data_IF_610873780179
#
_entry.id   IF_610873780179
#
_cell.length_a   1.000
_cell.length_b   1.000
_cell.length_c   1.000
_cell.angle_alpha   90.00
_cell.angle_beta   90.00
_cell.angle_gamma   90.00
#
_symmetry.space_group_name_H-M   'P 1'
#
loop_
_entity.id
_entity.type
_entity.pdbx_description
1 polymer ?
#
# COMPACT_ATOMS: atom_id res chain seq x y z
N UNK A 1 11.86 20.84 4.01
CA UNK A 1 10.38 20.54 3.28
C UNK A 1 9.39 20.96 4.76
N UNK A 2 8.06 21.34 4.16
CA UNK A 2 7.77 21.67 5.21
C UNK A 2 6.53 20.19 5.46
N UNK A 3 6.86 19.62 6.58
CA UNK A 3 6.03 18.28 7.10
C UNK A 3 4.61 18.70 7.09
N UNK A 4 3.90 17.72 5.78
CA UNK A 4 2.66 17.49 5.49
C UNK A 4 1.85 17.10 7.07
N UNK A 5 0.71 18.18 7.29
CA UNK A 5 -0.36 17.29 7.70
C UNK A 5 -1.27 16.69 7.10
N UNK A 6 -1.66 15.75 8.39
CA UNK A 6 -3.08 14.64 7.65
C UNK A 6 -4.20 14.23 8.63
N UNK A 7 -4.92 14.54 8.39
CA UNK A 7 -6.42 13.41 9.14
C UNK A 7 -6.56 12.54 8.40
N UNK A 8 -6.69 11.44 9.83
CA UNK A 8 -7.15 10.36 9.58
C UNK A 8 -8.35 10.29 10.52
N UNK A 9 -9.12 10.14 9.41
CA UNK A 9 -10.88 9.39 10.09
C UNK A 9 -11.09 8.19 9.46
N UNK A 10 -11.39 7.73 11.17
CA UNK A 10 -11.83 6.08 10.66
C UNK A 10 -10.70 5.24 11.35
N UNK A 11 -10.06 4.68 12.66
CA UNK A 11 -9.03 3.74 13.37
C UNK A 11 -9.02 2.43 13.43
N UNK A 12 -10.07 1.73 12.35
CA UNK A 12 -9.74 0.41 11.78
C UNK A 12 -8.71 0.13 11.57
N UNK A 13 -8.35 -0.97 11.51
CA UNK A 13 -7.24 -2.02 11.28
C UNK A 13 -6.73 -0.72 9.72
N UNK A 14 -7.03 -0.86 8.41
CA UNK A 14 -6.52 0.64 7.61
C UNK A 14 -6.16 1.60 8.11
N UNK A 15 -7.29 2.59 8.76
CA UNK A 15 -6.72 3.65 9.42
C UNK A 15 -5.47 3.92 10.65
N UNK A 16 -5.79 3.03 11.23
CA UNK A 16 -4.84 2.92 12.44
C UNK A 16 -3.06 2.87 11.41
N UNK A 17 -3.01 1.73 10.76
CA UNK A 17 -1.79 1.22 10.13
C UNK A 17 -1.34 2.23 9.53
N UNK A 18 -2.21 3.14 8.81
CA UNK A 18 -1.78 4.59 8.19
C UNK A 18 -1.66 5.93 9.05
N UNK A 19 -2.30 5.99 10.32
CA UNK A 19 -2.10 6.63 10.92
C UNK A 19 -0.20 6.73 11.47
N UNK A 20 -0.70 5.27 11.86
CA UNK A 20 0.76 5.05 12.58
C UNK A 20 1.83 5.44 11.45
N UNK A 21 2.15 4.50 10.39
CA UNK A 21 2.95 4.76 9.14
C UNK A 21 3.44 5.90 9.12
N UNK A 22 2.18 7.06 9.23
CA UNK A 22 2.50 8.46 8.71
C UNK A 22 3.13 9.37 9.61
N UNK A 23 2.70 9.01 11.34
CA UNK A 23 3.60 9.43 12.00
C UNK A 23 4.66 8.80 12.90
N UNK A 24 5.57 7.67 12.16
CA UNK A 24 6.46 7.19 12.12
C UNK A 24 7.84 7.68 11.52
N UNK A 25 7.44 8.74 10.37
CA UNK A 25 8.07 9.20 9.46
C UNK A 25 8.16 11.08 9.78
N UNK A 26 7.38 11.31 10.90
CA UNK A 26 7.46 12.87 11.74
C UNK A 26 6.41 13.47 10.91
N UNK A 27 5.10 12.92 10.39
CA UNK A 27 4.27 13.68 9.79
C UNK A 27 3.31 14.31 10.95
N UNK A 28 2.69 15.37 10.80
CA UNK A 28 1.58 15.65 11.90
C UNK A 28 0.24 14.91 11.44
N UNK A 29 0.30 14.37 12.20
CA UNK A 29 -1.22 13.70 12.08
C UNK A 29 -2.38 13.77 13.10
N UNK A 30 -3.76 14.38 12.87
CA UNK A 30 -5.10 14.28 13.16
C UNK A 30 -6.06 12.81 13.09
N UNK A 31 -5.85 12.39 14.18
CA UNK A 31 -6.33 10.54 14.38
C UNK A 31 -7.92 10.75 14.51
N UNK A 32 -8.96 10.44 14.27
CA UNK A 32 -10.23 10.28 14.32
C UNK A 32 -10.95 9.31 14.55
N UNK A 33 -11.76 8.85 15.68
CA UNK A 33 -12.35 7.91 15.67
C UNK A 33 -13.86 7.91 16.20
N UNK A 34 -14.86 7.23 16.18
CA UNK A 34 -15.96 7.57 17.53
C UNK A 34 -15.73 6.49 18.67
N UNK A 35 -15.15 5.70 17.97
CA UNK A 35 -14.09 4.11 19.81
C UNK A 35 -13.74 5.16 20.12
N UNK A 36 -13.93 4.76 21.59
CA UNK A 36 -12.56 5.24 22.52
C UNK A 36 -11.42 4.46 22.76
N UNK A 37 -11.49 3.18 22.63
CA UNK A 37 -10.56 2.42 22.73
C UNK A 37 -9.53 2.47 21.30
N UNK A 38 -10.11 2.69 20.20
CA UNK A 38 -9.72 2.92 18.69
C UNK A 38 -8.29 4.29 19.09
N UNK A 39 -8.95 5.02 19.80
CA UNK A 39 -8.36 6.45 20.18
C UNK A 39 -7.43 6.27 21.05
N UNK A 40 -7.84 5.17 22.05
CA UNK A 40 -6.32 5.56 23.06
C UNK A 40 -5.20 4.43 22.99
N UNK A 41 -5.56 4.00 21.90
CA UNK A 41 -4.43 2.95 21.43
C UNK A 41 -3.66 3.77 20.37
N UNK A 42 -4.13 4.86 19.92
CA UNK A 42 -3.24 5.66 19.13
C UNK A 42 -2.41 6.85 19.97
N UNK A 43 -2.96 7.40 21.34
CA UNK A 43 -3.10 8.91 21.51
C UNK A 43 -1.14 9.10 21.56
N UNK A 44 -0.48 7.95 21.95
CA UNK A 44 1.14 8.44 22.42
C UNK A 44 1.50 8.42 20.81
N UNK A 45 1.08 7.90 19.94
CA UNK A 45 2.40 8.28 18.54
C UNK A 45 1.62 8.97 17.88
N UNK A 46 0.70 9.78 17.92
CA UNK A 46 0.14 10.57 16.96
C UNK A 46 0.31 12.03 17.49
N UNK A 47 0.01 12.86 16.58
CA UNK A 47 0.23 14.56 17.03
C UNK A 47 -1.19 14.72 17.86
N UNK A 48 -2.30 14.19 17.40
CA UNK A 48 -3.54 14.52 17.90
C UNK A 48 -4.23 12.82 17.67
N UNK A 49 -5.00 12.78 18.91
CA UNK A 49 -6.23 11.56 18.69
C UNK A 49 -7.34 12.38 19.14
N UNK A 50 -8.65 12.11 18.79
CA UNK A 50 -9.61 12.44 18.87
C UNK A 50 -10.74 11.73 18.71
N UNK A 51 -11.64 11.39 20.14
CA UNK A 51 -12.87 10.86 19.86
C UNK A 51 -13.89 11.53 19.49
N UNK A 52 -14.64 11.30 18.22
CA UNK A 52 -15.68 11.99 17.55
C UNK A 52 -16.28 11.24 16.63
N UNK A 53 -17.74 11.58 16.53
CA UNK A 53 -18.69 10.85 15.20
C UNK A 53 -18.75 12.11 14.44
N UNK A 54 -18.54 11.69 13.08
CA UNK A 54 -17.96 12.53 11.91
C UNK A 54 -19.51 13.04 11.60
N UNK A 55 -20.33 12.41 11.77
CA UNK A 55 -21.94 12.65 11.85
C UNK A 55 -22.71 13.98 12.01
N UNK A 56 -21.90 14.53 13.63
CA UNK A 56 -22.33 15.43 14.18
C UNK A 56 -21.77 16.34 13.51
N UNK A 57 -22.89 17.42 13.56
CA UNK A 57 -22.38 19.05 12.57
C UNK A 57 -21.45 19.44 12.66
N UNK A 58 -20.93 20.41 12.02
CA UNK A 58 -19.58 21.44 12.45
C UNK A 58 -18.25 20.67 13.38
N UNK A 59 -18.44 18.93 13.84
CA UNK A 59 -16.94 18.72 14.52
C UNK A 59 -15.58 18.58 13.72
N UNK A 60 -15.81 18.09 12.06
CA UNK A 60 -14.99 18.17 11.67
C UNK A 60 -13.98 19.49 11.32
N UNK A 61 -14.72 20.67 11.46
CA UNK A 61 -14.55 21.72 11.40
C UNK A 61 -14.05 22.48 12.79
N UNK A 62 -14.42 21.86 14.02
CA UNK A 62 -14.09 22.21 15.24
C UNK A 62 -12.62 21.56 15.69
N UNK A 63 -12.31 20.56 15.38
CA UNK A 63 -10.80 19.86 15.43
C UNK A 63 -10.22 20.42 14.38
N UNK A 64 -10.51 21.39 13.32
CA UNK A 64 -9.58 22.08 13.12
C UNK A 64 -9.15 21.48 11.28
N UNK A 65 -9.73 20.12 11.09
CA UNK A 65 -9.65 18.99 9.31
C UNK A 65 -9.00 20.17 8.86
N UNK A 66 -9.99 21.81 8.18
CA UNK A 66 -9.82 22.33 7.29
C UNK A 66 -7.94 22.90 7.04
N UNK A 67 -7.14 22.93 8.24
CA UNK A 67 -6.36 23.07 8.48
C UNK A 67 -4.54 21.85 7.71
N UNK A 68 -5.59 20.96 7.29
CA UNK A 68 -4.46 19.74 6.91
C UNK A 68 -4.38 19.62 5.80
N UNK A 69 -3.24 19.40 5.01
CA UNK A 69 -2.87 19.16 3.51
C UNK A 69 -3.60 17.70 2.77
N UNK A 70 -3.72 16.51 3.88
CA UNK A 70 -4.56 15.66 3.07
C UNK A 70 -5.63 15.13 4.48
N UNK A 71 -6.77 14.55 3.68
CA UNK A 71 -7.61 13.94 4.46
C UNK A 71 -7.81 12.49 4.31
N UNK A 72 -7.80 11.37 5.01
CA UNK A 72 -7.64 9.62 4.49
C UNK A 72 -9.19 9.98 5.55
N UNK A 73 -10.36 9.28 4.59
CA UNK A 73 -11.66 8.39 4.95
C UNK A 73 -11.65 7.12 5.17
N UNK A 74 -11.42 6.28 6.05
CA UNK A 74 -10.52 5.04 6.53
C UNK A 74 -12.11 4.38 7.47
N UNK A 75 -12.87 5.29 7.55
CA UNK A 75 -14.74 4.54 7.62
C UNK A 75 -15.77 4.36 6.89
N UNK A 76 -15.39 2.84 6.25
CA UNK A 76 -15.99 2.03 5.56
C UNK A 76 -17.21 0.88 5.90
N UNK A 77 -17.21 0.56 7.23
CA UNK A 77 -18.71 -0.13 7.51
C UNK A 77 -19.59 0.66 8.01
N UNK A 78 -19.14 2.15 7.87
CA UNK A 78 -20.65 3.02 7.97
C UNK A 78 -20.75 3.70 6.87
N UNK A 79 -21.45 3.05 5.87
CA UNK A 79 -21.61 4.04 4.67
C UNK A 79 -21.81 5.65 4.81
N UNK A 80 -22.80 5.71 5.16
CA UNK A 80 -23.73 7.44 5.83
C UNK A 80 -22.05 8.08 6.19
N UNK A 81 -21.59 7.19 7.21
CA UNK A 81 -20.32 8.35 7.82
C UNK A 81 -19.44 8.57 7.28
N UNK A 82 -18.89 7.64 6.00
CA UNK A 82 -17.99 7.44 5.42
C UNK A 82 -18.60 8.32 4.00
N UNK A 83 -19.54 8.73 3.65
CA UNK A 83 -19.93 9.69 2.71
C UNK A 83 -20.21 11.36 3.19
N UNK A 84 -20.74 11.46 4.60
CA UNK A 84 -20.95 12.54 5.25
C UNK A 84 -19.52 13.35 5.50
N UNK A 85 -18.57 12.12 6.28
CA UNK A 85 -17.04 12.44 6.39
C UNK A 85 -16.56 13.25 5.13
N UNK A 86 -16.89 12.77 3.86
CA UNK A 86 -15.86 12.95 3.05
C UNK A 86 -16.80 14.39 2.14
N UNK A 87 -17.82 14.11 2.55
CA UNK A 87 -18.45 15.82 1.98
C UNK A 87 -17.78 16.59 3.03
N UNK A 88 -18.18 16.48 4.00
CA UNK A 88 -17.72 17.71 5.15
C UNK A 88 -16.07 18.48 4.82
N UNK A 89 -14.97 17.10 4.63
CA UNK A 89 -13.76 17.14 4.70
C UNK A 89 -13.83 17.92 3.17
N UNK A 90 -14.80 17.86 2.10
CA UNK A 90 -14.55 18.87 0.58
C UNK A 90 -14.88 19.83 0.93
N UNK A 91 -15.99 20.36 1.84
CA UNK A 91 -16.61 21.66 1.95
C UNK A 91 -16.06 22.09 3.05
N UNK A 92 -14.57 21.51 3.51
CA UNK A 92 -14.02 22.16 4.31
C UNK A 92 -12.81 23.14 3.19
N UNK A 93 -12.53 22.61 2.35
CA UNK A 93 -11.66 22.61 1.36
C UNK A 93 -9.95 22.38 1.69
N UNK A 94 -10.44 20.89 2.54
CA UNK A 94 -8.99 20.04 2.21
C UNK A 94 -8.56 19.62 0.65
N UNK A 95 -7.28 20.10 1.00
CA UNK A 95 -6.59 20.03 -0.53
C UNK A 95 -6.56 18.78 -1.64
N UNK A 96 -6.38 17.71 -0.66
CA UNK A 96 -6.67 16.24 -0.88
C UNK A 96 -7.31 15.18 -0.18
N UNK A 97 -8.40 14.85 -0.41
CA UNK A 97 -9.34 13.86 0.17
C UNK A 97 -9.25 12.15 -0.52
N UNK A 98 -8.65 11.65 0.12
CA UNK A 98 -8.31 9.63 -0.44
C UNK A 98 -10.02 9.17 0.31
N UNK A 99 -10.17 8.63 0.30
CA UNK A 99 -11.55 7.85 0.73
C UNK A 99 -11.78 6.17 0.51
N UNK A 100 -11.63 5.37 1.45
CA UNK A 100 -11.66 3.83 1.15
C UNK A 100 -13.08 3.64 0.93
N UNK A 101 -13.11 2.92 -0.01
CA UNK A 101 -14.52 2.00 -0.74
C UNK A 101 -14.77 0.60 -0.22
N UNK A 102 -16.11 0.37 0.38
CA UNK A 102 -16.25 -1.07 0.57
C UNK A 102 -16.35 -1.88 -1.02
N UNK A 103 -17.21 -1.04 -1.69
CA UNK A 103 -17.46 -2.08 -2.83
C UNK A 103 -17.68 -0.39 -4.11
N UNK A 104 -18.04 -1.19 -5.40
CA UNK A 104 -17.82 -0.10 -6.71
C UNK A 104 -18.79 0.90 -6.55
N UNK A 105 -20.28 1.00 -6.11
CA UNK A 105 -20.69 1.40 -5.82
C UNK A 105 -20.90 2.45 -4.63
N UNK A 106 -20.14 2.19 -3.34
CA UNK A 106 -19.89 3.20 -2.30
C UNK A 106 -18.55 3.79 -3.51
N UNK A 107 -17.91 3.67 -3.98
CA UNK A 107 -16.80 4.45 -4.43
C UNK A 107 -16.87 5.32 -5.82
N UNK A 108 -18.05 5.13 -6.46
CA UNK A 108 -18.74 5.91 -7.41
C UNK A 108 -19.38 6.75 -6.70
N UNK A 109 -20.23 6.83 -5.76
CA UNK A 109 -20.66 8.01 -4.67
C UNK A 109 -19.71 8.95 -4.21
N UNK A 110 -18.32 8.24 -3.78
CA UNK A 110 -17.53 9.10 -3.23
C UNK A 110 -17.02 9.92 -3.68
N UNK A 111 -16.39 9.54 -5.23
CA UNK A 111 -15.70 9.81 -6.27
C UNK A 111 -16.66 11.29 -6.40
N UNK A 112 -18.00 10.99 -6.81
CA UNK A 112 -19.27 12.09 -7.01
C UNK A 112 -19.22 12.83 -5.64
N UNK A 113 -19.18 12.78 -4.62
CA UNK A 113 -18.90 13.99 -3.80
C UNK A 113 -17.74 14.53 -3.57
N UNK A 114 -16.34 14.24 -4.73
CA UNK A 114 -15.51 14.96 -4.70
C UNK A 114 -13.94 14.17 -4.02
N UNK A 115 -14.19 12.83 -3.83
CA UNK A 115 -13.32 12.03 -3.12
C UNK A 115 -12.14 12.55 -4.28
N UNK A 116 -10.83 12.86 -4.22
CA UNK A 116 -9.49 13.14 -5.34
C UNK A 116 -9.11 11.76 -5.65
N UNK A 117 -9.01 10.23 -4.88
CA UNK A 117 -8.83 9.77 -4.94
C UNK A 117 -9.82 8.47 -3.89
N UNK A 118 -9.91 7.31 -4.71
CA UNK A 118 -11.07 6.28 -3.86
C UNK A 118 -10.25 4.71 -4.02
N UNK A 119 -10.23 4.65 -2.76
CA UNK A 119 -9.09 3.37 -2.89
C UNK A 119 -9.82 2.02 -2.54
N UNK A 120 -9.70 0.93 -2.42
CA UNK A 120 -10.49 -0.60 -2.68
C UNK A 120 -9.51 -1.60 -1.67
N UNK A 121 -8.38 -1.38 -0.38
CA UNK A 121 -7.58 -2.20 -0.05
C UNK A 121 -7.68 -3.24 -0.01
N UNK A 122 -9.09 -4.24 0.75
CA UNK A 122 -9.16 -5.40 0.45
C UNK A 122 -9.24 -6.29 -0.89
N UNK A 123 -9.89 -5.71 -1.68
CA UNK A 123 -9.84 -5.88 -3.20
C UNK A 123 -8.81 -6.25 -3.87
N UNK A 124 -7.63 -5.09 -3.60
CA UNK A 124 -6.49 -4.65 -4.22
C UNK A 124 -5.44 -5.86 -3.75
N UNK A 125 -5.36 -5.88 -2.17
CA UNK A 125 -4.65 -7.14 -1.34
C UNK A 125 -5.21 -8.50 -1.76
N UNK A 126 -6.75 -8.57 -1.99
CA UNK A 126 -7.36 -9.91 -2.17
C UNK A 126 -6.87 -10.61 -3.28
N UNK A 127 -6.54 -9.80 -4.50
CA UNK A 127 -6.09 -9.90 -5.52
C UNK A 127 -4.77 -10.57 -5.35
N UNK A 128 -3.74 -9.94 -4.75
CA UNK A 128 -2.05 -9.80 -4.88
C UNK A 128 -2.72 -11.06 -4.16
N UNK A 129 -3.29 -11.70 -2.95
CA UNK A 129 -2.84 -13.14 -2.32
C UNK A 129 -3.49 -14.03 -2.86
N UNK A 130 -4.30 -13.69 -4.33
CA UNK A 130 -5.13 -14.89 -4.58
C UNK A 130 -3.80 -15.27 -6.18
N UNK A 131 -3.24 -14.36 -6.52
CA UNK A 131 -2.14 -14.23 -7.32
C UNK A 131 -0.55 -14.82 -6.59
N UNK A 132 -0.71 -14.65 -5.58
CA UNK A 132 0.82 -15.31 -4.85
C UNK A 132 0.45 -17.07 -4.42
N UNK A 133 -0.83 -17.48 -4.65
CA UNK A 133 -1.40 -18.14 -4.11
C UNK A 133 -1.27 -19.31 -4.98
N UNK A 134 -1.26 -18.61 -6.50
CA UNK A 134 -2.04 -19.70 -8.09
C UNK A 134 -0.37 -19.54 -8.49
N UNK A 135 0.48 -18.88 -8.29
CA UNK A 135 1.97 -18.75 -8.67
C UNK A 135 2.96 -19.75 -7.68
N UNK A 136 2.76 -20.77 -8.00
CA UNK A 136 4.21 -21.94 -7.56
C UNK A 136 5.42 -21.27 -7.96
N UNK A 137 6.00 -20.91 -6.73
CA UNK A 137 7.81 -20.36 -6.86
C UNK A 137 7.71 -19.27 -6.47
N UNK A 138 6.70 -18.12 -6.75
CA UNK A 138 6.84 -16.36 -6.39
C UNK A 138 6.31 -16.40 -4.86
N UNK A 139 7.50 -15.79 -4.07
CA UNK A 139 7.72 -15.12 -2.72
C UNK A 139 6.84 -14.06 -2.78
N UNK A 140 6.70 -13.30 -4.14
CA UNK A 140 5.39 -12.10 -4.30
C UNK A 140 6.00 -11.21 -5.10
N UNK A 141 4.81 -10.74 -5.41
CA UNK A 141 4.93 -10.05 -7.09
C UNK A 141 3.70 -8.53 -7.17
N UNK A 142 4.54 -8.01 -7.68
CA UNK A 142 4.31 -6.46 -7.91
C UNK A 142 3.90 -6.75 -9.56
N UNK A 143 2.63 -6.11 -9.58
CA UNK A 143 2.01 -5.72 -11.12
C UNK A 143 2.48 -4.58 -11.68
N UNK A 144 2.72 -4.14 -12.17
CA UNK A 144 3.24 -2.55 -13.12
C UNK A 144 2.70 -2.64 -14.40
N UNK A 145 1.71 -3.92 -14.67
CA UNK A 145 0.76 -3.39 -15.93
C UNK A 145 0.10 -4.91 -16.27
N UNK A 146 -1.17 -5.19 -17.39
CA UNK A 146 -2.01 -6.65 -17.40
C UNK A 146 -1.04 -7.46 -17.46
N UNK A 147 -0.04 -7.14 -18.43
CA UNK A 147 0.83 -8.16 -19.04
C UNK A 147 2.45 -8.23 -18.42
N UNK A 148 2.69 -7.25 -17.55
CA UNK A 148 3.84 -7.15 -17.06
C UNK A 148 4.05 -7.08 -15.17
N UNK A 149 5.02 -8.10 -14.72
CA UNK A 149 4.94 -7.54 -13.47
C UNK A 149 6.61 -7.48 -12.98
N UNK A 150 6.47 -7.23 -11.91
CA UNK A 150 7.79 -7.43 -10.70
C UNK A 150 7.68 -8.67 -9.87
N UNK A 151 8.53 -9.57 -9.90
CA UNK A 151 8.53 -10.94 -9.18
C UNK A 151 9.64 -10.93 -8.32
N UNK A 152 9.75 -11.30 -6.97
CA UNK A 152 10.92 -12.10 -5.42
C UNK A 152 10.42 -13.39 -6.01
N UNK A 153 11.20 -14.42 -6.42
CA UNK A 153 11.15 -15.57 -6.60
C UNK A 153 11.85 -16.51 -6.08
N UNK A 154 11.91 -18.02 -5.68
CA UNK A 154 13.47 -18.71 -5.30
C UNK A 154 14.24 -19.03 -6.39
N UNK A 155 15.70 -18.97 -6.01
CA UNK A 155 16.66 -19.22 -7.35
C UNK A 155 16.29 -20.75 -8.11
N UNK A 156 16.02 -20.64 -9.51
CA UNK A 156 16.21 -21.98 -9.82
C UNK A 156 17.22 -22.75 -9.89
N UNK A 157 17.14 -23.76 -9.43
CA UNK A 157 17.97 -24.90 -9.00
C UNK A 157 19.43 -24.89 -10.17
N UNK A 158 18.94 -24.61 -11.39
CA UNK A 158 20.17 -24.49 -12.59
C UNK A 158 20.51 -23.31 -12.81
N UNK A 159 20.41 -22.59 -12.04
CA UNK A 159 20.60 -21.05 -11.48
C UNK A 159 22.27 -21.08 -10.72
N UNK A 160 22.01 -22.29 -9.52
CA UNK A 160 22.64 -21.91 -8.88
C UNK A 160 24.30 -22.47 -9.35
N UNK A 161 25.36 -21.77 -8.51
CA UNK A 161 26.57 -21.65 -8.57
C UNK A 161 26.98 -20.86 -10.40
N UNK A 162 25.83 -20.66 -10.71
CA UNK A 162 26.20 -19.76 -11.86
C UNK A 162 26.64 -18.30 -11.87
N UNK A 163 27.37 -17.97 -13.01
CA UNK A 163 27.60 -16.41 -12.92
C UNK A 163 26.20 -15.72 -13.63
N UNK A 164 25.87 -14.42 -13.02
CA UNK A 164 24.52 -13.58 -13.76
C UNK A 164 24.91 -13.52 -15.70
N UNK A 165 26.75 -13.72 -15.81
CA UNK A 165 26.98 -13.36 -17.66
C UNK A 165 26.37 -15.09 -18.29
N UNK A 166 27.13 -16.11 -17.15
CA UNK A 166 26.91 -17.52 -18.02
C UNK A 166 25.30 -17.71 -18.23
N UNK A 167 24.51 -17.79 -17.29
CA UNK A 167 23.32 -17.56 -17.47
C UNK A 167 22.29 -16.40 -18.55
N UNK A 168 22.41 -15.36 -18.85
CA UNK A 168 22.13 -14.81 -19.92
C UNK A 168 21.10 -14.35 -19.69
N UNK A 169 20.76 -13.90 -18.34
CA UNK A 169 19.43 -14.38 -18.46
C UNK A 169 18.16 -13.23 -19.01
N UNK A 170 18.98 -12.07 -19.61
CA UNK A 170 17.75 -11.22 -20.71
C UNK A 170 17.75 -12.17 -22.05
N UNK A 171 18.21 -12.98 -22.57
CA UNK A 171 18.72 -13.42 -23.38
C UNK A 171 17.73 -14.34 -23.62
N UNK A 172 17.81 -15.61 -22.82
CA UNK A 172 17.37 -16.85 -22.57
C UNK A 172 15.88 -16.73 -22.20
N UNK A 173 15.45 -16.00 -20.83
CA UNK A 173 14.16 -15.99 -20.10
C UNK A 173 13.59 -14.90 -20.39
N UNK A 174 14.10 -13.85 -21.30
CA UNK A 174 13.48 -12.34 -21.56
C UNK A 174 12.68 -11.86 -20.27
N UNK A 175 13.66 -12.08 -18.95
CA UNK A 175 13.34 -10.86 -18.23
C UNK A 175 14.39 -10.47 -17.17
N UNK A 176 14.16 -9.00 -16.51
CA UNK A 176 15.49 -8.10 -16.44
C UNK A 176 15.89 -8.64 -15.03
N UNK A 177 16.43 -9.29 -14.64
CA UNK A 177 16.93 -9.45 -13.18
C UNK A 177 17.23 -7.43 -12.14
N UNK A 178 16.55 -7.35 -11.29
CA UNK A 178 16.78 -6.50 -10.44
C UNK A 178 17.63 -6.06 -9.52
N UNK A 179 17.67 -7.71 -8.63
CA UNK A 179 18.96 -8.43 -7.87
C UNK A 179 18.26 -9.33 -6.95
N UNK A 180 19.45 -9.65 -5.81
CA UNK A 180 19.26 -10.90 -5.27
C UNK A 180 18.93 -10.21 -3.77
N UNK A 181 18.44 -11.29 -3.02
CA UNK A 181 17.73 -10.94 -2.05
C UNK A 181 18.23 -12.34 -0.58
N UNK A 182 18.71 -11.41 0.55
CA UNK A 182 18.96 -12.78 1.00
C UNK A 182 18.88 -12.03 2.40
N UNK A 183 17.59 -13.27 2.98
CA UNK A 183 16.92 -12.25 4.32
C UNK A 183 16.34 -11.12 4.42
N UNK A 184 16.62 -10.30 4.64
CA UNK A 184 16.45 -8.69 4.81
C UNK A 184 16.78 -7.97 3.85
N UNK A 185 18.12 -8.63 3.62
CA UNK A 185 19.29 -7.25 2.50
C UNK A 185 19.45 -7.61 1.60
N UNK A 186 18.84 -6.62 0.29
CA UNK A 186 18.67 -6.26 -1.14
C UNK A 186 20.24 -6.36 -2.08
N UNK A 187 21.05 -7.01 -2.82
CA UNK A 187 21.73 -7.00 -3.46
C UNK A 187 21.21 -6.08 -5.09
N UNK A 188 20.85 -4.78 -5.54
CA UNK A 188 20.61 -4.22 -6.34
C UNK A 188 21.62 -4.47 -7.34
N UNK A 189 23.30 -4.05 -7.15
CA UNK A 189 24.46 -4.32 -7.95
C UNK A 189 24.93 -5.61 -7.94
N UNK A 190 23.68 -6.40 -8.78
CA UNK A 190 24.61 -7.84 -8.61
C UNK A 190 25.60 -8.05 -10.29
N UNK A 191 27.01 -7.79 -9.85
CA UNK A 191 27.99 -8.00 -10.75
C UNK A 191 28.14 -9.33 -11.50
N UNK A 192 28.47 -8.91 -12.99
CA UNK A 192 28.08 -9.48 -14.09
C UNK A 192 28.54 -11.00 -13.63
N UNK A 193 29.85 -11.09 -13.34
CA UNK A 193 30.42 -12.30 -12.14
C UNK A 193 30.20 -12.97 -10.68
N UNK A 194 29.21 -12.13 -9.97
CA UNK A 194 28.93 -12.74 -9.25
C UNK A 194 28.22 -13.96 -9.27
N UNK A 195 28.60 -14.80 -8.51
CA UNK A 195 27.73 -15.58 -8.63
C UNK A 195 26.56 -16.21 -7.85
N UNK A 196 25.43 -16.74 -7.88
CA UNK A 196 23.80 -17.20 -7.53
C UNK A 196 24.39 -17.80 -6.16
N UNK A 197 24.00 -17.64 -5.00
CA UNK A 197 24.08 -18.61 -3.67
C UNK A 197 22.62 -19.14 -4.00
N UNK A 198 22.53 -20.42 -2.96
CA UNK A 198 21.34 -21.35 -2.94
C UNK A 198 20.33 -20.98 -2.27
N UNK A 199 20.93 -19.84 -1.27
CA UNK A 199 20.12 -19.61 -0.19
C UNK A 199 19.52 -18.00 -0.04
N UNK A 200 18.97 -17.62 -1.59
CA UNK A 200 18.89 -16.18 -1.82
C UNK A 200 17.51 -16.33 -2.23
N UNK A 201 17.11 -15.30 -2.60
CA UNK A 201 15.41 -14.87 -3.93
C UNK A 201 16.19 -14.42 -4.77
N UNK A 202 15.73 -14.33 -6.12
CA UNK A 202 16.22 -13.47 -7.18
C UNK A 202 14.24 -12.40 -7.54
N UNK A 203 14.89 -10.94 -7.55
CA UNK A 203 14.26 -9.91 -8.07
C UNK A 203 14.44 -9.46 -9.25
N UNK A 204 13.08 -9.91 -10.13
CA UNK A 204 12.83 -9.78 -11.51
C UNK A 204 12.14 -9.00 -12.35
N UNK A 205 11.72 -7.80 -13.26
CA UNK A 205 11.01 -7.65 -13.90
C UNK A 205 10.17 -8.45 -15.16
N UNK A 206 9.75 -8.79 -16.10
CA UNK A 206 9.24 -9.29 -17.39
C UNK A 206 7.83 -9.49 -17.04
N UNK A 207 7.18 -10.30 -18.63
CA UNK A 207 6.10 -10.87 -19.06
C UNK A 207 5.81 -11.89 -17.99
N UNK A 208 4.57 -11.22 -17.46
CA UNK A 208 3.81 -12.66 -16.71
C UNK A 208 4.32 -13.85 -17.02
N UNK A 209 4.05 -14.34 -18.05
CA UNK A 209 4.59 -15.41 -18.41
C UNK A 209 5.77 -15.70 -19.03
N UNK A 210 6.83 -15.09 -19.06
CA UNK A 210 7.92 -15.31 -18.86
C UNK A 210 8.85 -15.20 -17.29
N UNK A 211 8.12 -15.07 -16.40
CA UNK A 211 8.55 -15.04 -14.78
C UNK A 211 7.68 -16.27 -14.73
N UNK A 212 6.35 -16.29 -14.75
CA UNK A 212 6.31 -17.57 -14.58
C UNK A 212 6.74 -19.22 -15.27
N UNK A 213 7.51 -18.84 -16.50
CA UNK A 213 8.81 -19.96 -17.00
C UNK A 213 9.81 -20.23 -15.96
N UNK A 214 10.14 -19.04 -15.51
CA UNK A 214 11.49 -19.29 -14.61
C UNK A 214 11.40 -19.70 -12.98
N UNK A 215 10.26 -19.27 -12.60
CA UNK A 215 9.68 -19.68 -11.16
C UNK A 215 9.09 -21.03 -10.84
N UNK A 216 9.16 -21.95 -12.05
CA UNK A 216 8.48 -23.28 -12.39
C UNK A 216 8.88 -24.33 -12.15
N UNK A 217 10.85 -24.02 -12.37
CA UNK A 217 12.00 -24.76 -12.44
C UNK A 217 12.84 -24.62 -11.59
#
# INVERSE_FOLDING_TARGET
>A
MKNKSYAVIGLGQFGMTVALTLAEVNCDVLAIDDKDDNVQDIAEKVSYAVKADVRDPGILESLGVQNVDVAVIAVAENMEASITATMQVKELGVPFVMAKAMNSLHGRILEKIGADKVIYPEHSMGIRVARNLLSSGFVDMFELSSDFSMAEFKIPREWIGKTLRELKVREKYNINLIGLKHGDKMNMNVAPDEVFPADCTVVAAGANSDLNKVSEN
#
